data_IF_382177401171
#
_entry.id   IF_382177401171
#
_cell.length_a   1.000
_cell.length_b   1.000
_cell.length_c   1.000
_cell.angle_alpha   90.00
_cell.angle_beta   90.00
_cell.angle_gamma   90.00
#
_symmetry.space_group_name_H-M   'P 1'
#
loop_
_entity.id
_entity.type
_entity.pdbx_description
1 polymer ?
#
# COMPACT_ATOMS: atom_id res chain seq x y z
N UNK A 1 4.59 22.32 -3.84
CA UNK A 1 3.96 21.66 -2.58
C UNK A 1 4.24 22.69 -1.78
N UNK A 2 3.41 23.09 -0.75
CA UNK A 2 3.84 23.96 0.48
C UNK A 2 4.57 23.26 1.54
N UNK A 3 5.64 23.06 2.37
CA UNK A 3 5.87 22.62 3.38
C UNK A 3 7.05 21.44 3.00
N UNK A 4 7.70 20.90 3.94
CA UNK A 4 8.11 19.90 3.88
C UNK A 4 8.09 18.54 3.80
N UNK A 5 7.81 18.13 2.39
CA UNK A 5 7.65 16.63 1.72
C UNK A 5 8.94 15.82 1.44
N UNK A 6 9.05 14.80 1.51
CA UNK A 6 10.15 14.01 0.97
C UNK A 6 9.81 12.73 0.54
N UNK A 7 10.02 12.16 -0.80
CA UNK A 7 9.75 11.38 -1.49
C UNK A 7 11.70 10.29 -1.62
N UNK A 8 10.73 9.17 -1.44
CA UNK A 8 11.95 8.04 -1.92
C UNK A 8 12.54 7.96 -3.47
N UNK A 9 13.81 7.44 -3.30
CA UNK A 9 14.29 7.52 -4.46
C UNK A 9 15.27 6.44 -4.38
N UNK A 10 15.36 5.85 -5.64
CA UNK A 10 16.14 3.97 -6.32
C UNK A 10 17.02 4.24 -5.67
N UNK A 11 18.11 5.24 -6.06
CA UNK A 11 19.35 4.89 -5.57
C UNK A 11 20.09 6.38 -4.26
N UNK A 12 19.48 7.20 -3.34
CA UNK A 12 19.20 7.72 -2.03
C UNK A 12 18.32 7.87 -1.00
N UNK A 13 18.50 7.98 0.02
CA UNK A 13 17.62 7.65 0.94
C UNK A 13 15.89 8.21 0.78
N UNK A 14 16.14 10.10 0.51
CA UNK A 14 14.69 10.88 -0.09
C UNK A 14 15.47 11.97 -0.72
N UNK A 15 14.37 12.54 -1.22
CA UNK A 15 13.95 13.96 -1.90
C UNK A 15 13.20 14.82 -1.47
N UNK A 16 13.84 16.16 -1.25
CA UNK A 16 12.48 16.92 -0.96
C UNK A 16 12.07 17.56 -1.89
N UNK A 17 10.64 17.28 -2.05
CA UNK A 17 9.66 17.44 -3.31
C UNK A 17 8.60 18.73 -3.25
N UNK A 18 8.93 19.05 -2.07
CA UNK A 18 8.14 20.52 -1.35
C UNK A 18 8.92 21.16 -1.31
N UNK A 19 8.88 22.63 0.19
CA UNK A 19 9.66 23.31 0.17
C UNK A 19 10.15 23.37 1.56
N UNK A 20 11.64 23.67 2.01
CA UNK A 20 11.73 23.57 3.55
C UNK A 20 11.99 25.03 3.92
N UNK A 21 10.99 25.47 4.95
CA UNK A 21 10.54 26.83 5.35
C UNK A 21 10.31 27.95 4.48
N UNK A 22 9.68 27.69 3.43
CA UNK A 22 9.14 28.03 2.53
C UNK A 22 10.20 28.62 0.96
N UNK A 23 11.56 27.87 1.32
CA UNK A 23 12.46 28.38 0.59
C UNK A 23 12.37 27.79 -0.69
N UNK A 24 11.56 27.91 -2.26
CA UNK A 24 11.23 27.15 -3.34
C UNK A 24 13.10 26.77 -3.79
N UNK A 25 14.20 26.92 -3.63
CA UNK A 25 15.21 26.26 -3.81
C UNK A 25 15.66 25.45 -3.14
N UNK A 26 14.98 24.93 -2.16
CA UNK A 26 14.84 24.24 -1.26
C UNK A 26 14.69 22.47 -1.93
N UNK A 27 13.99 22.11 -3.19
CA UNK A 27 12.99 21.25 -3.78
C UNK A 27 14.40 20.80 -3.93
N UNK A 28 14.15 19.50 -4.85
CA UNK A 28 15.42 18.31 -5.39
C UNK A 28 16.61 18.53 -5.00
N UNK A 29 16.44 18.55 -3.43
CA UNK A 29 17.91 18.05 -2.66
C UNK A 29 17.61 16.82 -1.79
N UNK A 30 18.86 15.69 -1.98
CA UNK A 30 18.53 14.56 -1.43
C UNK A 30 18.74 15.30 0.04
N UNK A 31 18.00 13.92 0.70
CA UNK A 31 18.47 14.07 2.43
C UNK A 31 19.78 14.16 3.01
N UNK A 32 21.44 13.55 2.36
CA UNK A 32 22.50 13.26 2.55
C UNK A 32 23.19 14.73 2.17
N UNK A 33 22.23 15.60 1.02
CA UNK A 33 22.47 16.81 0.65
C UNK A 33 22.11 18.01 1.35
N UNK A 34 21.18 17.35 2.61
CA UNK A 34 20.67 18.60 3.26
C UNK A 34 20.46 17.91 4.51
N UNK A 35 21.35 19.21 5.20
CA UNK A 35 21.82 19.08 6.58
C UNK A 35 22.53 17.77 7.28
N UNK A 36 23.32 16.99 6.25
CA UNK A 36 24.54 16.02 6.35
C UNK A 36 23.84 14.46 6.45
N UNK A 37 22.53 14.50 6.48
CA UNK A 37 21.49 13.27 6.41
C UNK A 37 20.64 13.12 7.84
N UNK A 38 20.73 14.52 8.18
CA UNK A 38 20.19 14.37 9.57
C UNK A 38 18.74 15.00 8.98
N UNK A 39 17.86 13.87 9.30
CA UNK A 39 15.87 14.45 9.29
C UNK A 39 15.91 15.86 10.63
N UNK A 40 15.32 16.81 9.70
CA UNK A 40 14.81 17.40 10.72
C UNK A 40 14.25 16.74 12.23
N UNK A 41 14.35 17.10 13.41
CA UNK A 41 14.01 16.72 14.48
C UNK A 41 12.31 16.66 14.78
N UNK A 42 11.27 17.50 13.86
CA UNK A 42 10.52 16.90 13.74
C UNK A 42 9.91 15.98 12.14
N UNK A 43 9.80 14.41 13.05
CA UNK A 43 9.51 13.79 11.55
C UNK A 43 8.78 14.60 10.15
N UNK A 44 9.48 14.70 9.04
CA UNK A 44 8.44 15.01 7.86
C UNK A 44 7.85 13.79 7.99
N UNK A 45 6.43 13.76 7.07
CA UNK A 45 5.58 12.73 6.54
C UNK A 45 6.36 11.95 5.69
N UNK A 46 7.12 11.09 5.87
CA UNK A 46 7.80 10.21 5.12
C UNK A 46 6.66 9.24 4.71
N UNK A 47 6.88 8.83 3.15
CA UNK A 47 6.21 8.17 2.26
C UNK A 47 4.25 8.73 1.51
N UNK A 48 4.49 9.80 2.01
CA UNK A 48 3.11 10.29 1.46
C UNK A 48 2.75 10.60 -0.12
N UNK A 49 4.27 10.36 -0.89
CA UNK A 49 4.23 11.03 -2.21
C UNK A 49 5.28 10.20 -3.10
N UNK A 50 5.44 8.97 -3.77
CA UNK A 50 5.89 8.06 -5.04
C UNK A 50 6.81 8.85 -5.87
N UNK A 51 7.72 9.37 -6.82
CA UNK A 51 7.98 9.47 -7.67
C UNK A 51 8.01 8.60 -8.68
N UNK A 52 6.95 8.08 -9.58
CA UNK A 52 7.32 6.85 -10.77
C UNK A 52 7.63 7.22 -12.00
N UNK A 53 9.29 6.79 -12.77
CA UNK A 53 9.98 7.27 -13.37
C UNK A 53 8.36 6.60 -14.89
N UNK A 54 8.52 7.42 -15.77
CA UNK A 54 7.71 6.08 -17.11
C UNK A 54 8.74 5.70 -17.84
N UNK A 55 8.82 4.27 -18.38
CA UNK A 55 9.97 3.80 -18.70
C UNK A 55 10.03 4.44 -20.15
N UNK A 56 10.89 4.08 -20.89
CA UNK A 56 11.18 4.96 -22.41
C UNK A 56 10.36 3.76 -23.52
N UNK A 57 10.13 2.68 -23.24
CA UNK A 57 9.26 2.00 -24.04
C UNK A 57 8.01 2.89 -24.86
N UNK A 58 7.37 3.68 -24.61
CA UNK A 58 6.15 4.52 -24.99
C UNK A 58 6.99 5.77 -25.67
N UNK A 59 7.91 5.82 -26.23
CA UNK A 59 8.21 7.47 -27.56
C UNK A 59 8.20 6.60 -28.90
N UNK A 60 6.97 5.92 -28.93
CA UNK A 60 7.23 5.72 -30.71
C UNK A 60 7.05 6.84 -31.61
N UNK A 61 7.78 7.01 -32.05
CA UNK A 61 8.40 7.54 -33.28
C UNK A 61 7.91 7.65 -34.37
N UNK A 62 6.40 8.10 -35.08
CA UNK A 62 6.22 8.21 -35.85
C UNK A 62 5.34 9.68 -36.70
N UNK A 63 6.65 10.27 -36.88
CA UNK A 63 6.10 11.63 -38.54
C UNK A 63 5.57 11.26 -39.70
N UNK A 64 4.43 11.91 -39.53
CA UNK A 64 3.45 12.77 -40.61
C UNK A 64 3.01 11.89 -42.00
N UNK A 65 1.46 12.25 -42.05
CA UNK A 65 1.31 12.39 -43.19
C UNK A 65 -0.17 12.64 -43.25
N UNK A 66 -0.76 13.52 -44.15
CA UNK A 66 -2.25 14.33 -44.60
C UNK A 66 -3.57 12.80 -44.87
N UNK A 67 -4.56 13.42 -44.43
CA UNK A 67 -5.96 13.39 -45.26
C UNK A 67 -6.41 12.96 -46.60
N UNK A 68 -7.44 12.08 -46.44
CA UNK A 68 -8.51 12.23 -47.57
C UNK A 68 -9.27 10.74 -47.76
N UNK A 69 -10.31 10.30 -48.36
CA UNK A 69 -12.00 11.13 -47.88
C UNK A 69 -12.41 10.41 -49.01
N UNK A 70 -13.66 10.18 -48.14
CA UNK A 70 -15.16 9.54 -49.17
C UNK A 70 -15.05 8.20 -49.47
N UNK A 71 -16.53 7.20 -48.95
CA UNK A 71 -17.91 8.08 -49.26
C UNK A 71 -18.55 6.85 -48.86
N UNK A 72 -19.31 6.81 -48.19
CA UNK A 72 -20.93 7.04 -48.55
C UNK A 72 -21.61 5.78 -48.69
N UNK A 73 -22.80 5.22 -48.17
CA UNK A 73 -24.27 4.98 -48.43
C UNK A 73 -25.55 4.86 -47.51
N UNK A 74 -26.48 5.63 -47.05
CA UNK A 74 -27.22 5.71 -46.65
C UNK A 74 -28.01 3.99 -45.88
N UNK A 75 -28.84 3.57 -44.75
CA UNK A 75 -30.12 4.07 -44.39
C UNK A 75 -30.87 3.65 -43.54
N UNK A 76 -31.56 4.07 -42.85
CA UNK A 76 -32.90 4.23 -42.36
C UNK A 76 -32.86 3.21 -40.42
N UNK A 77 -32.67 4.30 -39.63
CA UNK A 77 -33.80 4.81 -38.58
C UNK A 77 -33.91 3.83 -37.12
N UNK A 78 -34.11 4.30 -36.45
CA UNK A 78 -34.39 3.49 -34.61
C UNK A 78 -35.36 3.00 -33.99
N UNK A 79 -35.55 3.05 -32.89
CA UNK A 79 -34.36 2.79 -31.99
C UNK A 79 -34.44 2.53 -30.42
N UNK A 80 -33.20 1.84 -29.43
CA UNK A 80 -32.97 1.96 -28.56
C UNK A 80 -32.64 0.38 -28.09
N UNK A 81 -32.01 -0.36 -27.42
CA UNK A 81 -30.65 -0.02 -26.59
C UNK A 81 -31.36 -0.02 -24.85
N UNK A 82 -30.78 -0.87 -23.97
CA UNK A 82 -29.19 -1.16 -24.04
C UNK A 82 -29.24 -2.45 -23.13
N UNK A 83 -28.77 -3.55 -23.63
CA UNK A 83 -27.61 -4.23 -22.93
C UNK A 83 -25.75 -3.94 -22.72
N UNK A 84 -25.76 -3.32 -21.91
CA UNK A 84 -23.93 -3.27 -21.37
C UNK A 84 -23.55 -4.32 -21.59
N UNK A 85 -22.87 -4.76 -22.33
CA UNK A 85 -21.68 -5.79 -21.86
C UNK A 85 -20.92 -5.33 -21.31
N UNK A 86 -19.98 -6.18 -20.46
CA UNK A 86 -18.63 -6.18 -19.76
C UNK A 86 -17.98 -5.10 -20.31
N UNK A 87 -16.90 -4.21 -19.82
CA UNK A 87 -15.61 -3.86 -20.33
C UNK A 87 -14.49 -3.66 -18.69
N UNK A 88 -13.97 -5.25 -18.36
CA UNK A 88 -12.91 -5.83 -17.49
C UNK A 88 -11.73 -4.24 -17.71
N UNK A 89 -11.16 -3.51 -16.69
CA UNK A 89 -10.27 -3.03 -16.64
C UNK A 89 -9.05 -3.91 -16.59
N UNK A 90 -8.19 -3.18 -17.55
CA UNK A 90 -6.57 -3.61 -18.08
C UNK A 90 -5.99 -3.89 -16.11
N UNK A 91 -5.92 -4.91 -15.93
CA UNK A 91 -4.78 -5.25 -14.93
C UNK A 91 -3.53 -4.50 -14.63
N UNK A 92 -3.35 -3.84 -13.39
CA UNK A 92 -1.82 -3.20 -13.34
C UNK A 92 -0.74 -4.45 -13.65
N UNK A 93 0.32 -3.52 -14.61
CA UNK A 93 1.19 -4.21 -14.67
C UNK A 93 2.68 -3.98 -14.08
N UNK A 94 2.66 -4.61 -13.16
CA UNK A 94 3.58 -4.27 -11.49
C UNK A 94 4.97 -4.22 -12.67
N UNK A 95 6.02 -3.11 -12.09
CA UNK A 95 7.69 -3.25 -12.05
C UNK A 95 8.59 -4.73 -11.64
N UNK A 96 9.25 -5.36 -12.67
CA UNK A 96 9.93 -5.99 -12.73
C UNK A 96 11.01 -6.13 -11.38
N UNK A 97 11.04 -7.31 -10.78
CA UNK A 97 11.45 -7.56 -9.25
C UNK A 97 13.13 -8.01 -9.63
N UNK A 98 13.70 -7.75 -10.71
CA UNK A 98 15.10 -7.85 -10.97
C UNK A 98 16.23 -6.60 -10.53
N UNK A 99 16.31 -5.83 -10.10
CA UNK A 99 17.19 -5.03 -9.25
C UNK A 99 17.18 -5.27 -8.05
N UNK A 100 18.06 -6.01 -8.05
CA UNK A 100 18.90 -5.80 -6.17
C UNK A 100 19.48 -4.57 -5.90
N UNK A 101 18.67 -3.77 -5.17
CA UNK A 101 19.04 -2.42 -5.40
C UNK A 101 20.34 -2.55 -4.58
N UNK A 102 21.86 -2.51 -5.38
CA UNK A 102 22.85 -2.09 -4.18
C UNK A 102 22.92 -0.89 -2.74
N UNK A 103 22.82 -0.81 -1.91
CA UNK A 103 23.02 0.36 -1.01
C UNK A 103 21.70 0.19 -0.08
N UNK A 104 20.64 -0.84 0.07
CA UNK A 104 19.21 -0.74 1.14
C UNK A 104 20.46 -1.06 2.67
N UNK A 105 20.07 0.19 3.38
CA UNK A 105 20.36 -0.39 5.11
C UNK A 105 19.12 -1.42 5.75
N UNK A 106 19.13 -2.50 5.45
CA UNK A 106 18.29 -3.44 5.78
C UNK A 106 18.44 -3.44 7.27
N UNK A 107 19.02 -2.87 8.21
CA UNK A 107 19.33 -2.52 9.72
C UNK A 107 17.96 -2.02 10.28
N UNK A 108 17.16 -1.69 9.46
CA UNK A 108 16.19 -0.71 9.60
C UNK A 108 15.00 -1.74 9.23
N UNK A 109 14.34 -2.47 10.52
CA UNK A 109 13.02 -3.21 10.45
C UNK A 109 12.25 -2.91 9.24
N UNK A 110 11.71 -1.61 8.93
CA UNK A 110 10.76 -0.92 8.22
C UNK A 110 11.23 -1.33 6.65
N UNK A 111 12.55 -1.00 6.31
CA UNK A 111 12.89 -1.23 4.97
C UNK A 111 13.30 -2.57 4.92
N UNK A 112 13.65 -3.13 5.72
CA UNK A 112 13.90 -5.12 5.95
C UNK A 112 12.67 -5.12 5.59
N UNK A 113 11.50 -5.24 6.44
CA UNK A 113 10.26 -5.74 5.84
C UNK A 113 9.41 -5.09 4.47
N UNK A 114 9.86 -4.33 4.56
CA UNK A 114 9.51 -3.58 3.16
C UNK A 114 9.94 -4.26 1.40
N UNK A 115 10.77 -4.89 1.69
CA UNK A 115 11.57 -5.80 0.82
C UNK A 115 11.40 -6.90 0.74
N UNK A 116 11.66 -7.64 2.12
CA UNK A 116 11.45 -9.07 2.25
C UNK A 116 10.18 -9.28 2.37
N UNK A 117 8.40 -8.84 2.23
CA UNK A 117 7.06 -8.84 2.16
C UNK A 117 6.74 -8.48 0.96
N UNK A 118 6.88 -7.01 0.34
CA UNK A 118 6.04 -6.00 -0.25
C UNK A 118 4.70 -5.96 0.13
N UNK A 119 4.93 -5.41 1.53
CA UNK A 119 3.69 -4.98 2.37
C UNK A 119 2.57 -3.94 1.66
N UNK A 120 1.30 -4.23 1.77
CA UNK A 120 0.54 -2.94 0.66
C UNK A 120 -0.90 -3.24 1.84
N UNK A 121 -1.37 -2.10 2.71
CA UNK A 121 -2.27 -1.53 3.23
C UNK A 121 -3.53 -1.92 2.41
N UNK A 122 -4.62 -2.35 2.60
CA UNK A 122 -6.07 -2.50 1.33
C UNK A 122 -7.30 -2.20 2.65
N UNK A 123 -7.92 -1.24 1.85
CA UNK A 123 -8.98 -1.12 2.93
C UNK A 123 -10.14 -0.92 1.79
N UNK A 124 -11.20 0.15 2.45
CA UNK A 124 -12.83 -0.30 1.50
C UNK A 124 -13.04 -0.02 0.36
N UNK A 125 -11.74 1.24 0.03
CA UNK A 125 -11.55 2.33 -1.40
C UNK A 125 -11.04 0.62 -2.51
N UNK A 126 -9.82 0.04 -1.48
CA UNK A 126 -9.54 -1.18 -2.41
C UNK A 126 -10.52 -2.46 -2.71
N UNK A 127 -11.59 -2.02 -2.33
CA UNK A 127 -12.58 -3.41 -2.62
C UNK A 127 -12.70 -4.32 -1.30
N UNK A 128 -11.60 -3.74 -0.21
CA UNK A 128 -11.59 -5.10 1.52
C UNK A 128 -13.17 -3.96 2.15
N UNK A 129 -14.03 -4.97 2.53
CA UNK A 129 -14.71 -4.58 3.01
C UNK A 129 -15.61 -5.45 4.72
N UNK A 130 -14.21 -5.47 5.09
CA UNK A 130 -14.08 -6.37 6.72
C UNK A 130 -14.59 -7.88 6.81
N UNK A 131 -14.80 -9.09 5.87
CA UNK A 131 -14.82 -10.23 5.48
C UNK A 131 -14.16 -10.82 6.99
N UNK A 132 -14.41 -12.11 6.81
CA UNK A 132 -14.05 -13.22 7.48
C UNK A 132 -12.18 -13.67 7.25
N UNK A 133 -11.89 -14.04 7.94
CA UNK A 133 -10.58 -14.76 7.64
C UNK A 133 -10.08 -15.23 6.24
N UNK A 134 -10.95 -16.11 6.36
CA UNK A 134 -11.11 -16.91 4.82
C UNK A 134 -10.87 -15.82 3.60
N UNK A 135 -12.14 -14.72 4.01
CA UNK A 135 -12.54 -13.91 3.16
C UNK A 135 -11.41 -13.00 2.69
N UNK A 136 -10.36 -12.54 3.82
CA UNK A 136 -9.13 -12.03 3.52
C UNK A 136 -8.38 -12.74 3.19
N UNK A 137 -7.86 -14.02 3.45
CA UNK A 137 -7.11 -15.13 2.39
C UNK A 137 -7.53 -14.51 0.93
N UNK A 138 -8.63 -15.09 0.64
CA UNK A 138 -8.83 -15.35 -0.67
C UNK A 138 -8.78 -13.35 -0.95
N UNK A 139 -9.44 -12.73 -0.94
CA UNK A 139 -9.19 -11.17 -1.13
C UNK A 139 -7.27 -11.38 -0.84
N UNK A 140 -6.53 -11.45 -0.49
CA UNK A 140 -5.25 -11.62 -0.78
C UNK A 140 -4.54 -12.12 -2.08
N UNK A 141 -4.94 -12.97 -2.00
CA UNK A 141 -5.07 -14.01 -3.04
C UNK A 141 -5.56 -13.44 -4.50
N UNK A 142 -6.47 -12.79 -4.63
CA UNK A 142 -7.12 -12.46 -6.17
C UNK A 142 -6.08 -11.23 -5.94
N UNK A 143 -5.97 -10.39 -5.84
CA UNK A 143 -4.52 -9.03 -5.91
C UNK A 143 -3.28 -9.73 -5.88
N UNK A 144 -3.18 -11.23 -6.17
CA UNK A 144 -1.71 -11.74 -6.78
C UNK A 144 -0.67 -11.88 -4.98
N UNK A 145 -1.53 -11.90 -4.26
CA UNK A 145 -0.49 -11.51 -2.60
C UNK A 145 -1.12 -13.00 -1.57
N UNK A 146 -0.66 -12.76 -0.36
CA UNK A 146 -1.20 -13.29 0.58
C UNK A 146 -1.40 -12.26 1.88
N UNK A 147 -2.14 -13.48 2.73
CA UNK A 147 -2.11 -12.62 4.04
C UNK A 147 -0.25 -12.51 4.39
N UNK A 148 -0.44 -11.21 5.45
CA UNK A 148 1.04 -10.50 5.81
C UNK A 148 1.28 -11.66 6.90
N UNK A 149 2.22 -11.82 7.38
CA UNK A 149 2.80 -12.30 8.45
C UNK A 149 2.49 -11.36 9.85
N UNK A 150 2.73 -11.68 11.21
CA UNK A 150 2.78 -10.89 12.22
C UNK A 150 3.93 -9.89 11.80
N UNK A 151 5.21 -10.19 11.53
CA UNK A 151 6.20 -9.56 11.29
C UNK A 151 5.74 -8.23 10.30
N UNK A 152 5.32 -8.61 9.45
CA UNK A 152 5.35 -7.55 8.27
C UNK A 152 3.96 -6.27 8.89
N UNK A 153 3.48 -6.58 9.51
CA UNK A 153 2.33 -5.88 10.18
C UNK A 153 3.49 -5.16 11.16
N UNK A 154 3.96 -5.54 12.37
CA UNK A 154 4.71 -5.28 13.33
C UNK A 154 6.30 -5.30 13.45
N UNK A 155 7.08 -4.78 12.50
CA UNK A 155 8.20 -4.43 12.47
C UNK A 155 9.56 -4.42 13.63
N UNK A 156 8.96 -3.87 14.73
CA UNK A 156 8.82 -3.66 15.68
C UNK A 156 8.95 -4.74 16.89
N UNK A 157 7.80 -5.22 16.78
CA UNK A 157 7.09 -6.51 17.77
C UNK A 157 6.28 -5.87 18.14
N UNK A 158 5.46 -6.50 19.51
CA UNK A 158 4.19 -5.81 20.58
C UNK A 158 4.48 -4.58 21.02
N UNK A 159 3.43 -3.77 21.22
CA UNK A 159 3.44 -2.81 21.83
C UNK A 159 4.06 -1.55 20.98
N UNK A 160 5.00 -1.91 19.84
CA UNK A 160 5.74 -0.96 18.73
C UNK A 160 4.27 -0.52 18.25
N UNK A 161 4.95 0.62 17.38
CA UNK A 161 3.97 1.36 16.10
C UNK A 161 4.07 0.22 15.12
N UNK A 162 3.12 0.09 14.13
CA UNK A 162 2.47 -0.96 13.09
C UNK A 162 3.27 -0.20 11.59
N UNK A 163 3.62 -1.55 11.03
CA UNK A 163 4.32 -0.88 9.38
C UNK A 163 3.51 0.41 8.88
N UNK A 164 4.19 1.38 8.70
CA UNK A 164 3.56 2.66 7.98
C UNK A 164 3.57 2.91 6.65
N UNK A 165 2.20 3.60 5.95
CA UNK A 165 2.05 3.17 4.72
C UNK A 165 0.22 3.13 4.69
N UNK A 166 -0.54 3.70 5.95
CA UNK A 166 -1.71 3.69 5.36
C UNK A 166 -2.09 5.52 6.07
N UNK A 167 -2.25 6.27 5.07
CA UNK A 167 -2.47 7.80 5.44
C UNK A 167 -4.17 7.85 5.65
N UNK A 168 -4.38 8.72 6.71
CA UNK A 168 -5.93 9.37 7.00
C UNK A 168 -6.63 8.65 7.36
N UNK A 169 -6.68 7.06 7.34
CA UNK A 169 -7.92 6.18 7.82
C UNK A 169 -7.57 5.67 9.07
N UNK A 170 -6.72 5.51 9.67
CA UNK A 170 -6.54 5.29 11.26
C UNK A 170 -6.63 5.98 12.18
N UNK A 171 -7.62 5.88 13.15
CA UNK A 171 -7.88 6.58 14.14
C UNK A 171 -7.06 6.23 14.81
N UNK A 172 -5.65 5.45 15.18
CA UNK A 172 -4.62 4.90 16.12
C UNK A 172 -5.60 4.76 17.40
N UNK A 173 -6.56 5.23 17.62
CA UNK A 173 -7.21 5.22 19.32
C UNK A 173 -8.33 4.32 19.70
N UNK A 174 -8.69 3.91 18.08
CA UNK A 174 -9.83 2.83 17.66
C UNK A 174 -9.30 1.33 17.71
N UNK A 175 -9.96 0.76 18.49
CA UNK A 175 -9.72 -1.23 18.15
C UNK A 175 -10.02 -1.42 16.69
N UNK A 176 -8.69 -1.90 16.10
CA UNK A 176 -9.32 -2.95 14.83
C UNK A 176 -8.50 -3.96 14.29
N UNK A 177 -8.54 -4.66 14.12
CA UNK A 177 -8.23 -6.33 14.03
C UNK A 177 -8.04 -6.20 12.44
N UNK A 178 -6.58 -6.83 12.13
CA UNK A 178 -6.38 -7.38 10.66
C UNK A 178 -5.74 -8.71 10.82
N UNK A 179 -6.10 -9.40 9.76
CA UNK A 179 -5.87 -10.86 9.94
C UNK A 179 -4.42 -11.30 9.19
N UNK A 180 -3.52 -12.19 10.09
CA UNK A 180 -2.31 -11.97 10.26
C UNK A 180 -1.97 -13.72 9.67
N UNK A 181 -1.01 -13.98 8.66
CA UNK A 181 -0.38 -15.64 8.39
C UNK A 181 0.27 -16.00 9.38
N UNK A 182 0.86 -17.43 9.04
CA UNK A 182 1.71 -18.06 9.86
C UNK A 182 1.51 -18.45 11.00
N UNK A 183 0.73 -18.37 11.73
CA UNK A 183 0.18 -18.94 13.19
C UNK A 183 0.47 -20.45 13.19
N UNK A 184 0.07 -21.14 12.01
CA UNK A 184 -0.50 -22.46 12.05
C UNK A 184 -1.87 -22.60 12.50
N UNK A 185 -2.84 -21.32 12.67
CA UNK A 185 -4.18 -21.35 13.04
C UNK A 185 -5.04 -21.02 12.57
N UNK A 186 -5.70 -20.71 11.85
CA UNK A 186 -6.87 -20.43 11.02
C UNK A 186 -7.93 -19.15 12.02
N UNK A 187 -8.09 -18.12 11.81
CA UNK A 187 -8.61 -17.10 12.11
C UNK A 187 -7.71 -16.28 13.13
N UNK A 188 -6.43 -16.16 12.72
CA UNK A 188 -5.52 -15.19 13.64
C UNK A 188 -5.85 -14.03 13.37
N UNK A 189 -5.71 -12.77 14.31
CA UNK A 189 -6.05 -11.64 14.20
C UNK A 189 -4.80 -11.06 14.67
N UNK A 190 -4.29 -9.79 14.66
CA UNK A 190 -3.23 -8.90 14.99
C UNK A 190 -4.28 -7.48 15.73
N UNK A 191 -4.12 -6.68 16.70
CA UNK A 191 -4.42 -5.14 16.77
C UNK A 191 -3.52 -4.54 16.09
N UNK A 192 -4.11 -3.64 15.19
CA UNK A 192 -3.34 -2.42 14.32
C UNK A 192 -3.77 -0.97 14.95
N UNK A 193 -4.73 -1.12 16.12
CA UNK A 193 -5.07 -0.06 16.73
C UNK A 193 -4.97 0.14 18.20
N UNK A 194 -5.68 0.88 18.81
CA UNK A 194 -5.69 0.82 20.25
C UNK A 194 -7.15 0.14 20.65
N UNK A 195 -6.99 -1.04 21.40
CA UNK A 195 -7.93 -1.50 22.52
C UNK A 195 -8.23 -0.89 23.29
N UNK A 196 -9.40 -0.28 23.59
CA UNK A 196 -9.38 1.24 24.78
C UNK A 196 -8.81 2.03 25.01
N UNK A 197 -8.88 2.58 24.26
CA UNK A 197 -7.31 3.34 23.95
C UNK A 197 -6.06 3.41 24.70
N UNK A 198 -5.87 2.10 24.71
CA UNK A 198 -4.52 1.50 25.70
C UNK A 198 -3.38 1.54 24.25
N UNK A 199 -2.63 2.59 24.25
CA UNK A 199 -1.36 2.19 23.12
C UNK A 199 -0.29 0.96 23.37
N UNK A 200 -0.45 -0.16 24.72
CA UNK A 200 0.47 -0.89 24.67
C UNK A 200 -0.54 -2.30 23.98
N UNK A 201 -1.88 -1.94 23.51
CA UNK A 201 -2.73 -3.06 22.75
C UNK A 201 -2.48 -3.36 21.58
N UNK A 202 -1.51 -2.01 20.77
CA UNK A 202 -1.28 -2.39 19.51
C UNK A 202 -0.21 -3.66 19.54
N UNK A 203 -0.46 -4.23 18.46
CA UNK A 203 0.58 -5.15 17.77
C UNK A 203 0.66 -6.25 19.05
N UNK A 204 -0.36 -6.36 19.34
CA UNK A 204 -0.94 -7.88 20.48
C UNK A 204 -1.82 -8.80 19.10
N UNK A 205 -1.51 -9.97 19.21
CA UNK A 205 -2.59 -11.02 18.81
C UNK A 205 -3.74 -10.98 19.53
N UNK A 206 -4.92 -11.48 18.83
CA UNK A 206 -5.88 -11.52 19.88
C UNK A 206 -5.91 -12.62 20.86
N UNK A 207 -5.21 -13.74 20.61
CA UNK A 207 -5.05 -14.36 21.50
C UNK A 207 -4.00 -14.11 22.45
N UNK A 208 -3.33 -13.23 22.83
CA UNK A 208 -2.76 -12.34 23.65
C UNK A 208 -3.62 -11.03 24.52
N UNK A 209 -4.87 -10.87 24.06
CA UNK A 209 -5.77 -10.17 24.87
C UNK A 209 -7.06 -10.43 25.00
N UNK A 210 -6.84 -11.86 24.33
CA UNK A 210 -8.33 -12.59 25.35
C UNK A 210 -8.17 -14.17 24.86
N UNK A 211 -8.70 -14.50 25.73
CA UNK A 211 -8.67 -16.04 26.18
C UNK A 211 -9.56 -16.66 25.04
N UNK A 212 -9.64 -16.86 24.39
CA UNK A 212 -10.87 -17.34 23.07
C UNK A 212 -10.51 -16.65 21.89
N UNK A 213 -10.77 -17.29 20.69
CA UNK A 213 -10.67 -17.04 19.43
C UNK A 213 -11.85 -15.85 19.26
N UNK A 214 -11.86 -14.77 18.54
CA UNK A 214 -12.99 -14.38 17.65
C UNK A 214 -13.82 -14.88 16.77
N UNK A 215 -15.35 -14.72 17.29
CA UNK A 215 -16.08 -15.68 16.12
C UNK A 215 -16.59 -14.63 14.95
N UNK A 216 -16.33 -13.31 15.63
CA UNK A 216 -16.49 -12.44 14.72
C UNK A 216 -15.50 -12.12 13.62
N UNK A 217 -14.59 -12.85 13.25
CA UNK A 217 -13.12 -13.58 12.75
C UNK A 217 -13.92 -14.73 11.50
N UNK A 218 -14.50 -15.02 11.76
CA UNK A 218 -15.47 -16.17 10.80
C UNK A 218 -16.46 -15.80 9.97
N UNK A 219 -16.46 -14.90 10.40
CA UNK A 219 -18.12 -14.39 9.77
C UNK A 219 -17.49 -13.01 9.15
N UNK A 220 -18.55 -12.59 8.30
CA UNK A 220 -18.94 -10.82 8.05
C UNK A 220 -19.23 -9.71 9.01
N UNK A 221 -19.59 -10.27 10.07
CA UNK A 221 -19.75 -9.69 11.47
C UNK A 221 -18.37 -8.62 11.64
N UNK A 222 -18.89 -7.01 12.33
CA UNK A 222 -17.69 -6.51 12.86
C UNK A 222 -17.20 -5.96 11.82
N UNK A 223 -17.69 -5.44 10.39
CA UNK A 223 -16.75 -5.38 9.45
C UNK A 223 -15.85 -3.76 10.06
N UNK A 224 -16.35 -2.87 10.78
CA UNK A 224 -15.82 -1.83 11.24
C UNK A 224 -14.29 -2.20 12.27
N UNK A 225 -14.63 -3.18 12.77
CA UNK A 225 -13.01 -3.82 13.84
C UNK A 225 -12.35 -4.53 12.42
N UNK A 226 -12.69 -4.57 11.22
CA UNK A 226 -11.73 -5.09 10.22
C UNK A 226 -11.55 -4.04 8.94
N UNK A 227 -11.33 -3.38 9.05
CA UNK A 227 -11.77 -2.58 8.23
C UNK A 227 -10.49 -2.26 7.11
N UNK A 228 -8.95 -2.61 7.34
CA UNK A 228 -8.29 -3.03 6.87
C UNK A 228 -7.07 -4.33 7.17
N UNK A 229 -6.59 -4.42 6.36
CA UNK A 229 -5.97 -6.07 5.85
C UNK A 229 -4.37 -5.33 5.28
N UNK A 230 -3.44 -5.89 5.88
CA UNK A 230 -2.02 -6.03 5.05
C UNK A 230 -2.15 -6.84 3.95
N UNK A 231 -1.83 -7.06 2.68
CA UNK A 231 -1.67 -8.00 2.02
C UNK A 231 -0.04 -8.02 1.39
N UNK A 232 0.70 -9.53 1.45
CA UNK A 232 1.77 -9.43 1.55
C UNK A 232 2.37 -10.05 -0.34
N UNK A 233 3.02 -9.08 -1.05
CA UNK A 233 3.10 -9.88 -2.35
C UNK A 233 3.82 -11.19 -2.47
N UNK A 234 3.57 -12.03 -3.02
CA UNK A 234 4.48 -13.30 -3.41
C UNK A 234 5.95 -12.29 -3.92
N UNK A 235 6.53 -12.38 -3.37
CA UNK A 235 8.22 -12.18 -3.82
C UNK A 235 8.52 -13.74 -4.69
N UNK A 236 8.22 -13.52 -6.15
CA UNK A 236 8.99 -14.95 -6.94
C UNK A 236 10.81 -14.85 -6.25
N UNK A 237 10.77 -15.54 -5.37
CA UNK A 237 12.42 -15.79 -5.01
C UNK A 237 12.30 -18.02 -5.51
N UNK A 238 12.80 -17.40 -7.09
CA UNK A 238 13.49 -18.84 -7.69
C UNK A 238 12.35 -20.35 -7.63
#
# INVERSE_FOLDING_TARGET
FPGEVWAPVADSDYVLIGTFQDDETSTCKTLTGFNGGKLPSSLPKLGDYVLCCKGEDDIGDTVGADLSTANSVQDSVPPASNSVQDSVPPAPVLPNADSAVPGVDLSDPIVANGVKYGPYWVGREEGWNGGSYDDAVNFCSSIEGRLCPFDAYCPFGAEKPIMPGFHDGFKNNEEHYSPVAGFGQDNAWVNVGMKDGDPSTTCKGYDQLYPNQPEWGRTSAEPELKRYILCCMRNESA
#
